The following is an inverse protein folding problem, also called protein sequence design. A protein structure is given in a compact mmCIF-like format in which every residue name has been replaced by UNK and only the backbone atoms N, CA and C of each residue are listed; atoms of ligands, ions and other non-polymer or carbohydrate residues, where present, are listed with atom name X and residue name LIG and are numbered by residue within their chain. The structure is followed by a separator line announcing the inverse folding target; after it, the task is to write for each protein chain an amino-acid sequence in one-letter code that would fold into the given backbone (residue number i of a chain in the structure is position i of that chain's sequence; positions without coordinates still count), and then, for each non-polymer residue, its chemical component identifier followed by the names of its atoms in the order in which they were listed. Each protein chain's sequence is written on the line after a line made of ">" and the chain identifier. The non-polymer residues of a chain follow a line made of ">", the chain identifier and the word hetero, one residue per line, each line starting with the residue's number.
data_IF_338981704347
#
_entry.id   IF_338981704347
#
_cell.length_a   1.000
_cell.length_b   1.000
_cell.length_c   1.000
_cell.angle_alpha   90.00
_cell.angle_beta   90.00
_cell.angle_gamma   90.00
#
_symmetry.space_group_name_H-M   'P 1'
#
loop_
_entity.id
_entity.type
_entity.pdbx_description
1 polymer ?
#
# COMPACT_ATOMS: atom_id res chain seq x y z
N UNK A 1 -42.65 12.62 -4.92
CA UNK A 1 -42.95 12.43 -3.91
C UNK A 1 -41.03 12.40 -2.96
N UNK A 2 -40.08 13.61 -2.22
CA UNK A 2 -40.28 14.81 -2.25
C UNK A 2 -39.22 14.91 -2.03
N UNK A 3 -38.10 16.20 -3.34
CA UNK A 3 -36.62 16.50 -3.26
C UNK A 3 -36.97 18.19 -2.56
N UNK A 4 -37.33 17.91 -1.32
CA UNK A 4 -36.71 18.81 -0.48
C UNK A 4 -35.69 18.68 0.29
N UNK A 5 -34.59 18.80 -0.40
CA UNK A 5 -33.24 18.57 0.32
C UNK A 5 -33.40 19.94 1.78
N UNK A 6 -33.54 19.83 2.51
CA UNK A 6 -33.27 20.56 3.44
C UNK A 6 -32.70 21.70 3.63
N UNK A 7 -32.66 22.97 3.77
CA UNK A 7 -31.75 23.63 3.94
C UNK A 7 -30.39 24.27 3.77
N UNK A 8 -30.89 23.70 5.79
CA UNK A 8 -29.71 22.98 6.45
C UNK A 8 -28.62 22.08 5.99
N UNK A 9 -29.08 21.19 5.45
CA UNK A 9 -28.58 20.07 4.60
C UNK A 9 -27.77 20.48 3.98
N UNK A 10 -28.09 21.67 2.78
CA UNK A 10 -27.42 21.76 1.58
C UNK A 10 -25.97 22.49 2.36
N UNK A 11 -26.65 23.77 3.26
CA UNK A 11 -25.13 24.21 4.11
C UNK A 11 -24.35 23.97 4.51
N UNK A 12 -24.64 22.54 5.38
CA UNK A 12 -23.65 21.23 5.78
C UNK A 12 -22.63 20.86 4.72
N UNK A 13 -23.58 20.43 3.54
CA UNK A 13 -22.60 19.86 2.62
C UNK A 13 -21.88 21.13 1.65
N UNK A 14 -22.11 22.15 2.06
CA UNK A 14 -21.09 23.31 1.10
C UNK A 14 -19.96 23.47 1.57
N UNK A 15 -20.42 23.23 3.32
CA UNK A 15 -19.13 23.74 4.43
C UNK A 15 -18.57 22.35 3.95
N UNK A 16 -19.14 21.29 4.36
CA UNK A 16 -18.22 20.46 4.22
C UNK A 16 -16.88 20.13 2.82
N UNK A 17 -17.57 20.34 1.90
CA UNK A 17 -16.90 20.47 0.68
C UNK A 17 -15.83 21.26 0.72
N UNK A 18 -16.06 22.30 1.57
CA UNK A 18 -14.77 23.36 1.35
C UNK A 18 -13.41 23.07 2.66
N UNK A 19 -14.20 22.58 3.59
CA UNK A 19 -13.26 22.19 4.39
C UNK A 19 -12.43 20.89 4.41
N UNK A 20 -12.91 20.09 3.58
CA UNK A 20 -12.14 18.88 3.26
C UNK A 20 -11.10 19.29 2.11
N UNK A 21 -11.03 20.38 2.12
CA UNK A 21 -9.91 21.09 1.15
C UNK A 21 -8.75 21.60 1.77
N UNK A 22 -9.44 21.80 2.91
CA UNK A 22 -7.92 22.63 4.09
C UNK A 22 -7.53 21.42 4.74
N UNK A 23 -6.25 21.42 4.84
CA UNK A 23 -4.99 20.39 5.76
C UNK A 23 -5.57 20.04 6.35
N UNK A 24 -5.83 18.80 7.42
CA UNK A 24 -6.56 18.58 8.26
C UNK A 24 -6.51 19.23 9.82
N UNK A 25 -5.18 19.66 9.94
CA UNK A 25 -5.13 20.82 11.23
C UNK A 25 -5.80 22.06 11.02
N UNK A 26 -5.48 22.40 9.80
CA UNK A 26 -6.26 24.14 10.12
C UNK A 26 -7.92 23.55 9.93
N UNK A 27 -8.23 22.20 9.06
CA UNK A 27 -9.75 22.14 9.21
C UNK A 27 -10.35 21.92 10.28
N UNK A 28 -9.35 21.60 11.77
CA UNK A 28 -9.42 21.14 12.91
C UNK A 28 -9.31 22.26 13.99
N UNK A 29 -8.74 23.24 13.87
CA UNK A 29 -8.79 24.56 14.11
C UNK A 29 -9.61 25.30 13.74
N UNK A 30 -10.40 25.46 12.48
CA UNK A 30 -11.79 26.27 12.25
C UNK A 30 -12.67 25.39 12.73
N UNK A 31 -13.27 24.40 12.48
CA UNK A 31 -14.44 23.65 13.57
C UNK A 31 -14.18 24.21 14.81
N UNK A 32 -12.84 23.92 15.86
CA UNK A 32 -12.70 24.28 17.06
C UNK A 32 -13.40 25.72 17.39
N UNK A 33 -12.70 26.78 16.79
CA UNK A 33 -12.98 28.16 16.52
C UNK A 33 -14.32 28.31 16.04
N UNK A 34 -14.54 27.56 15.34
CA UNK A 34 -16.87 27.81 14.98
C UNK A 34 -17.04 27.32 16.10
N UNK A 35 -17.29 26.10 16.81
CA UNK A 35 -17.44 25.48 17.72
C UNK A 35 -17.59 26.48 19.10
N UNK A 36 -16.18 27.33 19.21
CA UNK A 36 -16.32 27.88 20.15
C UNK A 36 -17.02 29.03 19.90
N UNK A 37 -17.08 29.53 19.48
CA UNK A 37 -18.13 31.19 19.16
C UNK A 37 -19.70 30.94 19.08
N UNK A 38 -19.87 29.23 18.48
CA UNK A 38 -21.34 28.96 18.69
C UNK A 38 -21.58 28.78 19.69
N UNK A 39 -21.16 28.32 20.82
CA UNK A 39 -21.00 28.23 22.11
C UNK A 39 -21.55 29.22 23.03
N UNK A 40 -20.17 30.37 22.58
CA UNK A 40 -20.34 31.72 23.72
C UNK A 40 -21.59 32.21 24.12
N UNK A 41 -22.30 32.60 23.21
CA UNK A 41 -23.59 33.61 23.72
C UNK A 41 -24.76 32.26 24.51
N UNK A 42 -24.43 31.49 24.90
CA UNK A 42 -25.01 30.39 25.72
C UNK A 42 -24.33 30.31 26.60
N UNK A 43 -23.11 29.70 26.59
CA UNK A 43 -22.37 29.69 27.94
C UNK A 43 -21.93 31.06 28.96
N UNK A 44 -22.07 32.38 28.39
CA UNK A 44 -21.77 33.36 29.19
C UNK A 44 -22.95 33.84 29.34
N UNK A 45 -23.65 33.83 29.09
CA UNK A 45 -25.29 34.00 29.78
C UNK A 45 -25.32 32.87 31.47
N UNK A 46 -24.32 31.58 31.61
CA UNK A 46 -24.12 31.02 33.13
C UNK A 46 -22.98 31.58 33.84
N UNK A 47 -22.31 31.69 32.84
CA UNK A 47 -21.10 32.06 33.43
C UNK A 47 -20.29 33.10 33.88
N UNK A 48 -20.96 34.15 33.07
CA UNK A 48 -20.29 35.74 32.91
C UNK A 48 -18.79 35.44 31.82
N UNK A 49 -18.47 36.66 31.69
CA UNK A 49 -17.69 36.74 30.68
C UNK A 49 -16.54 36.44 30.62
N UNK A 50 -15.47 36.02 31.79
CA UNK A 50 -14.20 35.52 31.58
C UNK A 50 -14.55 33.94 31.82
N UNK A 51 -15.43 33.51 32.29
CA UNK A 51 -15.72 31.53 32.30
C UNK A 51 -16.62 31.32 31.25
N UNK A 52 -17.49 32.22 30.70
CA UNK A 52 -18.24 32.73 29.71
C UNK A 52 -16.76 31.53 28.20
N UNK A 53 -15.70 32.58 27.87
CA UNK A 53 -14.76 32.23 27.02
C UNK A 53 -14.31 30.81 27.52
N UNK A 54 -13.65 30.42 29.04
CA UNK A 54 -13.19 29.20 29.27
C UNK A 54 -13.80 28.10 29.15
N UNK A 55 -15.32 28.20 29.31
CA UNK A 55 -15.82 26.86 29.36
C UNK A 55 -16.25 26.57 27.66
N UNK A 56 -16.82 27.62 26.68
CA UNK A 56 -16.54 27.50 25.39
C UNK A 56 -15.48 27.25 24.98
N UNK A 57 -14.02 27.11 25.13
CA UNK A 57 -13.19 26.62 25.07
C UNK A 57 -13.00 25.24 25.24
N UNK A 58 -13.54 25.23 26.21
CA UNK A 58 -13.20 23.62 27.23
C UNK A 58 -14.36 22.90 26.66
N UNK A 59 -15.17 23.04 26.10
CA UNK A 59 -16.61 22.59 25.46
C UNK A 59 -16.14 22.56 23.81
N UNK A 60 -15.79 22.81 23.41
CA UNK A 60 -14.68 22.96 21.86
C UNK A 60 -14.13 21.91 22.02
N UNK A 61 -12.98 21.87 22.58
CA UNK A 61 -11.84 21.09 22.83
C UNK A 61 -12.30 19.49 23.01
N UNK A 62 -13.32 19.71 24.00
CA UNK A 62 -14.32 18.21 24.28
C UNK A 62 -15.14 17.80 22.90
N UNK A 63 -15.65 18.57 22.39
CA UNK A 63 -16.54 17.90 21.23
C UNK A 63 -15.20 17.68 19.94
N UNK A 64 -14.03 18.79 19.79
CA UNK A 64 -13.11 18.19 19.06
C UNK A 64 -12.18 16.56 19.33
N UNK A 65 -12.23 16.38 20.84
CA UNK A 65 -11.57 15.13 21.07
C UNK A 65 -12.68 13.95 20.52
N UNK A 66 -13.70 14.24 20.38
CA UNK A 66 -14.46 12.94 19.73
C UNK A 66 -14.61 12.76 18.11
N UNK A 67 -14.32 14.18 17.47
CA UNK A 67 -14.03 14.49 16.30
C UNK A 67 -12.91 13.54 15.86
N UNK A 68 -11.51 14.04 16.42
CA UNK A 68 -10.34 13.56 16.36
C UNK A 68 -10.47 11.59 16.66
N UNK A 69 -11.06 11.32 17.77
CA UNK A 69 -11.50 9.80 17.98
C UNK A 69 -12.34 9.46 16.85
N UNK A 70 -13.05 9.89 15.96
CA UNK A 70 -13.44 8.92 15.19
C UNK A 70 -12.75 8.92 13.99
N UNK A 71 -11.77 9.84 13.75
CA UNK A 71 -10.85 9.70 12.87
C UNK A 71 -11.52 11.08 11.38
N UNK A 72 -12.81 11.78 11.94
CA UNK A 72 -13.33 12.65 11.35
C UNK A 72 -12.34 13.80 10.35
N UNK A 73 -10.74 14.10 10.69
CA UNK A 73 -9.42 14.78 10.50
C UNK A 73 -9.01 13.88 9.68
N UNK A 74 -9.22 12.51 9.70
CA UNK A 74 -7.99 11.73 8.49
C UNK A 74 -8.19 11.67 7.19
N UNK A 75 -6.82 11.80 6.49
CA UNK A 75 -7.32 12.01 4.99
C UNK A 75 -7.68 10.94 4.39
N UNK A 76 -8.33 10.43 3.34
CA UNK A 76 -9.20 9.78 3.17
C UNK A 76 -8.78 9.46 1.49
N UNK A 77 -8.71 8.72 0.73
CA UNK A 77 -8.82 7.92 -0.73
C UNK A 77 -9.68 7.10 -0.69
N UNK A 78 -10.19 7.54 -2.16
CA UNK A 78 -11.44 6.87 -2.66
C UNK A 78 -10.72 5.58 -3.38
N UNK A 79 -11.01 4.30 -3.66
CA UNK A 79 -10.27 3.50 -4.21
C UNK A 79 -11.58 2.50 -5.04
N UNK A 80 -11.31 2.20 -6.59
CA UNK A 80 -12.12 0.98 -7.01
C UNK A 80 -11.50 -0.11 -6.84
N UNK A 81 -11.99 -1.18 -6.04
CA UNK A 81 -11.53 -2.26 -5.77
C UNK A 81 -11.83 -3.24 -7.11
N UNK A 82 -11.50 -4.29 -7.37
CA UNK A 82 -11.96 -5.00 -8.51
C UNK A 82 -13.03 -5.99 -7.94
N UNK A 83 -13.98 -5.69 -8.90
CA UNK A 83 -15.34 -6.28 -9.04
C UNK A 83 -16.27 -5.16 -8.76
N UNK A 84 -15.64 -4.28 -8.19
CA UNK A 84 -17.03 -3.05 -7.11
C UNK A 84 -17.33 -2.34 -8.15
N UNK A 85 -18.35 -1.80 -7.88
CA UNK A 85 -19.29 -0.44 -8.63
C UNK A 85 -19.19 0.73 -7.97
N UNK A 86 -18.69 0.58 -7.04
CA UNK A 86 -18.72 1.67 -6.04
C UNK A 86 -17.57 1.93 -5.49
N UNK A 87 -17.33 3.42 -5.27
CA UNK A 87 -15.45 3.85 -4.78
C UNK A 87 -16.06 3.24 -3.46
N UNK A 88 -14.69 2.82 -3.17
CA UNK A 88 -14.48 2.07 -1.31
C UNK A 88 -13.64 3.37 -0.91
N UNK A 89 -14.26 4.14 0.26
CA UNK A 89 -13.89 5.15 1.17
C UNK A 89 -12.70 4.62 1.71
N UNK A 90 -11.31 4.75 1.71
CA UNK A 90 -10.01 3.99 2.68
C UNK A 90 -9.43 5.35 3.71
N UNK A 91 -8.96 5.09 4.73
CA UNK A 91 -8.14 6.07 5.56
C UNK A 91 -6.49 5.67 5.24
N UNK A 92 -5.74 6.47 4.88
CA UNK A 92 -4.39 6.79 4.67
C UNK A 92 -3.81 6.52 6.52
N UNK A 93 -3.20 5.83 6.25
CA UNK A 93 -2.55 5.81 8.00
C UNK A 93 -1.18 5.59 7.76
N UNK A 94 -0.57 6.11 8.80
CA UNK A 94 1.05 6.19 9.08
C UNK A 94 1.12 5.05 9.68
N UNK A 95 2.35 4.45 9.29
CA UNK A 95 3.29 3.88 10.31
C UNK A 95 3.71 4.31 11.62
N UNK A 96 3.20 3.54 12.56
CA UNK A 96 3.34 4.24 13.91
C UNK A 96 4.86 3.00 14.75
N UNK A 97 6.10 4.15 14.91
CA UNK A 97 6.81 3.24 15.57
C UNK A 97 8.37 3.39 14.79
N UNK A 98 8.72 4.05 13.45
CA UNK A 98 9.94 4.94 12.88
C UNK A 98 10.58 3.77 12.60
N UNK A 99 10.10 2.33 11.64
CA UNK A 99 11.08 1.78 10.93
C UNK A 99 11.66 2.91 9.92
N UNK A 100 13.07 3.19 10.24
CA UNK A 100 13.43 3.83 9.01
C UNK A 100 14.17 3.02 8.00
N UNK A 101 13.21 3.19 7.23
CA UNK A 101 13.67 2.32 5.65
C UNK A 101 15.23 3.71 5.58
N UNK A 102 16.30 3.35 5.28
CA UNK A 102 17.68 4.11 5.06
C UNK A 102 17.39 4.18 3.37
N UNK A 103 17.86 5.16 3.27
CA UNK A 103 18.13 5.22 1.86
C UNK A 103 19.66 4.52 1.17
N UNK A 104 19.30 3.44 0.94
CA UNK A 104 20.56 2.98 0.60
C UNK A 104 20.95 3.18 -0.72
N UNK A 105 21.71 4.31 -0.88
CA UNK A 105 21.77 5.34 -2.55
C UNK A 105 22.74 4.64 -3.23
N UNK A 106 23.88 3.97 -2.50
CA UNK A 106 24.65 3.30 -3.09
C UNK A 106 24.07 1.30 -2.95
N UNK A 107 23.70 0.95 -4.26
CA UNK A 107 23.44 -0.45 -4.36
C UNK A 107 24.62 -0.95 -5.30
N UNK A 108 25.12 -2.09 -4.76
CA UNK A 108 25.57 -3.07 -4.87
C UNK A 108 25.58 -4.50 -6.23
N UNK A 109 25.23 -4.69 -6.53
CA UNK A 109 25.21 -6.52 -7.23
C UNK A 109 26.53 -7.21 -7.26
N UNK A 110 26.20 -8.50 -7.09
CA UNK A 110 27.05 -9.56 -6.52
C UNK A 110 26.83 -10.62 -8.64
N UNK A 111 27.95 -10.54 -8.61
CA UNK A 111 28.23 -11.52 -10.16
C UNK A 111 27.49 -12.55 -9.42
N UNK A 112 27.30 -13.66 -10.53
CA UNK A 112 27.07 -15.31 -10.29
C UNK A 112 28.22 -15.90 -9.74
N UNK A 113 29.25 -15.85 -9.86
CA UNK A 113 30.19 -16.41 -8.91
C UNK A 113 30.44 -15.87 -7.33
N UNK A 114 30.47 -14.87 -7.37
CA UNK A 114 30.62 -14.19 -6.10
C UNK A 114 29.39 -14.20 -5.35
N UNK A 115 28.35 -14.57 -5.58
CA UNK A 115 27.76 -15.43 -4.57
C UNK A 115 26.93 -16.31 -3.63
N UNK A 116 28.65 -17.05 -4.02
CA UNK A 116 28.45 -18.52 -3.42
C UNK A 116 28.67 -18.33 -2.05
N UNK A 117 27.89 -18.87 -1.27
CA UNK A 117 27.61 -19.18 0.37
C UNK A 117 27.03 -17.57 1.06
N UNK A 118 26.58 -16.61 0.04
CA UNK A 118 26.46 -15.22 0.75
C UNK A 118 25.09 -15.70 1.22
N UNK A 119 24.24 -16.39 0.28
CA UNK A 119 22.61 -16.93 0.88
C UNK A 119 22.59 -18.14 1.52
N UNK A 120 22.03 -18.53 2.45
CA UNK A 120 21.67 -20.39 2.69
C UNK A 120 20.07 -20.77 1.23
N UNK A 121 20.32 -21.91 1.20
CA UNK A 121 19.44 -22.39 -0.10
C UNK A 121 17.70 -21.89 0.24
N UNK A 122 17.70 -21.83 1.18
CA UNK A 122 15.95 -21.85 1.69
C UNK A 122 16.23 -20.51 1.44
N UNK A 123 17.00 -19.20 1.91
CA UNK A 123 16.71 -17.84 1.69
C UNK A 123 15.41 -17.78 0.68
N UNK A 124 15.06 -16.42 1.14
CA UNK A 124 13.89 -16.27 -0.40
C UNK A 124 14.70 -14.90 -0.92
N UNK A 125 14.03 -15.20 -2.35
CA UNK A 125 14.52 -13.88 -3.10
C UNK A 125 13.34 -13.24 -4.63
N UNK A 126 12.95 -12.11 -4.29
CA UNK A 126 12.59 -12.43 -5.68
C UNK A 126 13.47 -12.17 -6.69
N UNK A 127 13.09 -13.26 -7.96
CA UNK A 127 13.67 -13.47 -9.06
C UNK A 127 13.03 -12.44 -10.03
N UNK A 128 13.72 -11.92 -10.86
CA UNK A 128 13.28 -11.44 -12.04
C UNK A 128 14.13 -11.62 -13.06
N UNK A 129 13.55 -11.65 -14.48
CA UNK A 129 14.32 -12.35 -15.50
C UNK A 129 13.68 -11.43 -16.64
N UNK A 130 14.16 -10.83 -17.54
CA UNK A 130 14.21 -10.25 -18.59
C UNK A 130 15.39 -10.17 -19.80
N UNK A 131 14.57 -10.74 -20.92
CA UNK A 131 15.57 -11.17 -22.14
C UNK A 131 16.73 -11.50 -22.25
N UNK A 132 16.44 -12.60 -20.98
CA UNK A 132 17.88 -13.79 -20.40
C UNK A 132 18.80 -12.97 -19.21
N UNK A 133 18.20 -11.62 -18.96
CA UNK A 133 19.08 -11.47 -18.26
C UNK A 133 18.17 -11.55 -16.43
N UNK A 134 19.09 -12.16 -15.69
CA UNK A 134 18.61 -12.62 -14.70
C UNK A 134 19.29 -12.23 -13.37
N UNK A 135 18.19 -11.88 -12.35
CA UNK A 135 18.70 -10.85 -11.09
C UNK A 135 17.77 -11.48 -9.92
N UNK A 136 18.39 -11.71 -8.68
CA UNK A 136 17.57 -12.04 -7.23
C UNK A 136 17.89 -10.50 -6.80
N UNK A 137 16.31 -10.60 -6.15
CA UNK A 137 16.63 -9.76 -4.88
C UNK A 137 16.68 -10.42 -3.08
N UNK A 138 17.47 -10.10 -2.72
CA UNK A 138 17.16 -10.97 -1.34
C UNK A 138 16.15 -10.20 -0.58
N UNK A 139 15.21 -11.37 0.08
CA UNK A 139 13.82 -10.62 1.13
C UNK A 139 14.44 -9.98 1.98
N UNK A 140 16.16 -10.41 2.74
CA UNK A 140 16.33 -9.71 4.05
C UNK A 140 16.77 -8.30 3.52
N UNK A 141 17.24 -7.96 2.22
CA UNK A 141 17.79 -6.76 1.91
C UNK A 141 16.48 -5.66 1.57
N UNK A 142 15.29 -6.21 0.67
CA UNK A 142 14.17 -5.63 0.28
C UNK A 142 13.53 -5.59 1.36
N UNK A 143 12.97 -5.82 1.91
CA UNK A 143 12.44 -5.83 3.84
C UNK A 143 13.07 -4.52 4.27
N UNK A 144 14.50 -4.12 4.15
CA UNK A 144 14.49 -2.94 4.68
C UNK A 144 14.42 -1.52 3.34
N UNK A 145 14.28 -1.81 2.33
CA UNK A 145 14.65 -1.22 1.28
C UNK A 145 13.03 -0.95 0.75
N UNK A 146 12.46 -1.72 0.51
CA UNK A 146 10.95 -1.98 0.09
C UNK A 146 10.86 -1.88 -1.34
N UNK A 147 11.81 -0.61 -1.62
CA UNK A 147 12.14 -0.32 -3.40
C UNK A 147 13.66 -0.61 -3.95
N UNK A 148 13.60 -1.37 -5.21
CA UNK A 148 14.91 -1.24 -5.87
C UNK A 148 14.67 -0.73 -7.46
N UNK A 149 15.07 0.23 -7.75
CA UNK A 149 15.23 0.89 -8.79
C UNK A 149 16.11 0.55 -9.88
N UNK A 150 15.67 -0.12 -11.45
CA UNK A 150 16.90 -0.18 -12.06
C UNK A 150 16.16 0.12 -13.19
N UNK A 151 17.45 0.01 -14.23
CA UNK A 151 17.23 0.12 -15.45
C UNK A 151 17.94 -1.34 -16.12
N UNK A 152 16.99 -1.78 -17.10
CA UNK A 152 16.90 -3.11 -17.55
C UNK A 152 17.36 -2.63 -19.05
N UNK A 153 18.53 -2.86 -19.43
CA UNK A 153 18.64 -1.61 -21.11
C UNK A 153 18.10 -0.56 -20.80
N UNK A 154 17.25 0.18 -21.41
CA UNK A 154 16.58 1.23 -21.40
C UNK A 154 15.11 1.02 -20.78
N UNK A 155 15.10 -0.03 -19.98
CA UNK A 155 13.36 0.12 -19.50
C UNK A 155 13.59 0.46 -18.17
N UNK A 156 12.83 1.48 -17.59
CA UNK A 156 12.87 1.83 -16.08
C UNK A 156 12.45 1.33 -15.47
N UNK A 157 12.54 0.23 -14.54
CA UNK A 157 11.80 -0.26 -13.26
C UNK A 157 12.09 -0.49 -11.59
N UNK A 158 11.06 -0.60 -10.92
CA UNK A 158 11.18 -0.63 -9.97
C UNK A 158 10.43 -1.94 -9.36
N UNK A 159 11.39 -2.74 -8.79
CA UNK A 159 11.42 -4.02 -7.85
C UNK A 159 10.94 -3.48 -6.80
N UNK A 160 9.56 -4.12 -6.21
CA UNK A 160 9.00 -3.60 -4.78
C UNK A 160 8.53 -5.26 -3.63
N UNK A 161 9.35 -4.31 -2.75
CA UNK A 161 8.97 -5.43 -1.42
C UNK A 161 8.05 -4.90 -0.62
N UNK A 162 6.53 -5.40 -0.06
CA UNK A 162 5.68 -5.61 1.61
C UNK A 162 5.68 -6.26 1.66
N UNK A 163 6.74 -6.39 3.46
CA UNK A 163 6.61 -7.39 4.36
C UNK A 163 5.37 -7.40 4.76
N UNK A 164 4.25 -6.33 4.75
CA UNK A 164 3.08 -5.89 5.20
C UNK A 164 2.01 -7.05 4.49
N UNK A 165 2.42 -6.64 3.35
CA UNK A 165 1.45 -7.32 2.44
C UNK A 165 2.05 -8.81 1.83
N UNK A 166 3.50 -9.56 2.26
CA UNK A 166 3.23 -10.33 2.03
C UNK A 166 4.04 -10.75 -0.03
N UNK A 167 4.15 -9.49 -0.57
CA UNK A 167 3.54 -8.97 -2.08
C UNK A 167 4.95 -8.73 -2.46
N UNK A 168 6.04 -9.25 -3.71
CA UNK A 168 6.56 -8.82 -4.70
C UNK A 168 6.19 -8.15 -5.47
N UNK A 169 6.23 -7.28 -6.18
CA UNK A 169 5.71 -6.52 -7.63
C UNK A 169 6.78 -5.85 -8.19
N UNK A 170 6.93 -5.57 -9.47
CA UNK A 170 7.99 -5.32 -10.22
C UNK A 170 6.80 -4.51 -11.49
N UNK A 171 7.26 -2.87 -11.36
CA UNK A 171 6.60 -2.23 -12.23
C UNK A 171 7.42 -1.43 -13.29
N UNK A 172 7.13 -1.05 -14.54
CA UNK A 172 7.54 -0.59 -15.40
C UNK A 172 7.47 1.17 -15.39
N UNK A 173 8.76 1.78 -14.52
CA UNK A 173 8.70 3.41 -14.08
C UNK A 173 8.18 4.45 -15.22
N UNK A 174 6.79 4.10 -16.03
CA UNK A 174 7.18 5.37 -17.02
C UNK A 174 5.57 5.89 -16.51
N UNK A 175 5.54 7.07 -16.43
CA UNK A 175 4.59 8.33 -16.14
C UNK A 175 3.55 8.38 -17.21
N UNK A 176 2.45 8.52 -17.05
CA UNK A 176 1.54 9.06 -18.27
C UNK A 176 1.97 9.85 -19.27
N UNK A 177 2.64 10.12 -19.09
CA UNK A 177 3.32 11.24 -20.37
C UNK A 177 4.45 10.48 -21.11
N UNK A 178 4.91 9.03 -20.23
CA UNK A 178 6.00 8.19 -21.30
C UNK A 178 7.37 9.14 -20.36
N UNK A 179 7.36 9.50 -19.51
CA UNK A 179 8.80 9.98 -18.88
C UNK A 179 9.14 9.03 -17.68
N UNK A 180 10.32 8.41 -17.84
CA UNK A 180 10.90 7.73 -16.58
C UNK A 180 10.82 8.70 -15.49
N UNK A 181 10.34 7.80 -14.47
CA UNK A 181 10.81 8.02 -12.91
C UNK A 181 11.41 6.74 -12.14
N UNK A 182 11.52 7.43 -10.70
CA UNK A 182 12.08 6.92 -9.62
C UNK A 182 10.91 6.40 -8.44
N UNK A 183 10.90 5.48 -7.89
CA UNK A 183 10.02 5.21 -6.61
C UNK A 183 11.04 5.04 -5.34
N UNK A 184 10.30 5.86 -4.43
CA UNK A 184 10.77 5.84 -2.89
C UNK A 184 9.53 5.23 -2.10
N UNK A 185 10.25 4.68 -0.71
CA UNK A 185 9.29 3.86 -0.01
C UNK A 185 8.33 5.16 0.98
N UNK A 186 7.35 4.88 1.28
CA UNK A 186 6.76 6.11 2.63
C UNK A 186 6.17 5.60 3.81
N UNK A 187 5.85 6.04 4.76
CA UNK A 187 5.44 5.68 5.95
C UNK A 187 3.77 5.39 6.17
N UNK A 188 3.69 5.72 4.84
CA UNK A 188 1.92 5.90 4.56
C UNK A 188 1.24 4.62 3.97
N UNK A 189 0.22 4.11 4.11
CA UNK A 189 -0.63 2.88 3.73
C UNK A 189 -1.83 3.20 3.53
N UNK A 190 -2.33 2.08 2.89
CA UNK A 190 -3.89 1.78 2.31
C UNK A 190 -4.58 0.94 2.04
N UNK A 191 -5.20 0.07 3.08
CA UNK A 191 -5.77 -1.12 3.18
C UNK A 191 -4.31 -2.11 3.51
N UNK A 192 -3.40 -1.82 4.46
CA UNK A 192 -2.34 -2.42 5.02
C UNK A 192 -1.57 -2.26 3.35
N UNK A 193 -1.23 -2.14 2.34
CA UNK A 193 -0.91 -2.21 1.30
C UNK A 193 0.44 -0.79 1.24
N UNK A 194 1.46 -0.29 1.18
CA UNK A 194 2.47 0.58 1.37
C UNK A 194 2.30 2.03 0.10
N UNK A 195 2.26 3.09 0.37
CA UNK A 195 2.33 4.19 -0.64
C UNK A 195 3.33 4.27 -1.07
N UNK A 196 4.15 4.23 -2.62
CA UNK A 196 5.33 4.21 -2.81
C UNK A 196 5.04 6.31 -3.49
N UNK A 197 5.85 6.77 -3.27
CA UNK A 197 6.39 8.29 -4.06
C UNK A 197 7.05 8.41 -4.71
N UNK A 198 6.37 8.66 -6.11
CA UNK A 198 7.25 9.35 -6.73
C UNK A 198 7.63 10.74 -7.09
N UNK A 199 8.29 10.81 -8.20
CA UNK A 199 9.23 12.09 -7.70
C UNK A 199 8.51 13.39 -8.30
N UNK A 200 7.49 13.43 -8.94
CA UNK A 200 6.76 14.85 -8.92
C UNK A 200 5.68 14.66 -7.88
N UNK A 201 6.12 14.08 -7.12
CA UNK A 201 4.91 13.76 -5.60
C UNK A 201 3.45 13.14 -5.65
N UNK A 202 3.18 12.13 -6.74
CA UNK A 202 2.22 11.81 -7.08
C UNK A 202 2.67 9.60 -5.95
N UNK A 203 1.39 9.36 -5.23
CA UNK A 203 1.44 8.68 -4.44
C UNK A 203 0.69 7.29 -5.55
N UNK A 204 1.54 5.83 -5.22
CA UNK A 204 1.21 4.50 -5.75
C UNK A 204 1.24 3.88 -5.01
N UNK A 205 -0.40 3.04 -4.90
CA UNK A 205 -0.62 2.18 -4.11
C UNK A 205 0.23 0.24 -4.59
N UNK A 206 1.25 0.28 -3.77
CA UNK A 206 2.41 -0.98 -4.18
C UNK A 206 1.57 -2.36 -4.93
N UNK A 207 0.82 -2.41 -4.11
CA UNK A 207 0.08 -3.93 -4.31
C UNK A 207 -0.29 -4.00 -5.76
N UNK A 208 -1.11 -2.31 -6.48
CA UNK A 208 -2.27 -2.65 -7.34
C UNK A 208 -1.13 -1.95 -8.60
N UNK A 209 -0.06 -1.22 -7.94
CA UNK A 209 0.62 -0.15 -9.05
C UNK A 209 -0.13 1.23 -9.81
N UNK A 210 -1.85 1.12 -8.86
CA UNK A 210 -1.95 2.80 -9.09
C UNK A 210 -1.72 3.66 -7.95
N UNK A 211 -1.99 4.88 -8.84
CA UNK A 211 -1.71 6.15 -8.43
C UNK A 211 -3.00 6.63 -7.80
N UNK A 212 -2.89 6.95 -6.63
CA UNK A 212 -3.98 7.16 -6.07
C UNK A 212 -4.00 8.57 -5.51
N UNK A 213 -3.18 9.16 -5.51
CA UNK A 213 -3.00 10.74 -5.35
C UNK A 213 -2.01 11.55 -6.22
N UNK A 214 -1.92 12.28 -6.24
CA UNK A 214 -1.47 13.53 -6.61
C UNK A 214 -1.40 13.59 -8.23
N UNK A 215 -0.48 14.19 -9.30
CA UNK A 215 -0.60 14.60 -10.66
C UNK A 215 -0.86 13.27 -11.33
N UNK A 216 -0.24 12.27 -11.19
CA UNK A 216 -0.99 10.93 -12.12
C UNK A 216 -2.17 9.98 -11.68
N UNK A 217 -2.41 10.57 -10.63
CA UNK A 217 -3.99 10.00 -10.66
C UNK A 217 -4.82 9.17 -10.88
N UNK A 218 -5.13 8.11 -10.95
CA UNK A 218 -5.60 7.33 -12.03
C UNK A 218 -5.02 6.48 -13.08
N UNK A 219 -3.30 7.07 -12.81
CA UNK A 219 -2.19 6.41 -14.26
C UNK A 219 -2.56 5.03 -13.53
N UNK A 220 -1.97 4.05 -14.06
CA UNK A 220 -1.74 2.30 -13.51
C UNK A 220 -0.36 1.87 -14.22
N UNK A 221 0.36 1.82 -13.65
CA UNK A 221 1.87 1.25 -13.87
C UNK A 221 1.46 0.00 -14.66
N UNK A 222 2.30 -0.39 -15.27
CA UNK A 222 2.46 -1.75 -16.41
C UNK A 222 3.55 -2.66 -14.80
N UNK A 223 2.81 -3.78 -14.83
CA UNK A 223 3.45 -5.29 -14.35
C UNK A 223 4.33 -5.77 -14.93
N UNK A 224 5.69 -6.07 -14.33
CA UNK A 224 6.43 -7.41 -14.84
C UNK A 224 6.15 -8.54 -13.76
N UNK A 225 5.95 -9.78 -14.86
CA UNK A 225 6.21 -10.74 -14.17
C UNK A 225 7.78 -10.96 -12.93
N UNK A 226 7.47 -11.48 -11.80
CA UNK A 226 8.80 -11.99 -10.85
C UNK A 226 8.11 -13.24 -10.58
N UNK A 227 9.28 -13.88 -9.93
CA UNK A 227 9.04 -15.04 -8.32
C UNK A 227 9.63 -14.36 -7.41
N UNK A 228 8.77 -15.22 -6.52
CA UNK A 228 8.62 -15.09 -4.84
C UNK A 228 9.28 -16.57 -4.54
N UNK A 229 10.50 -16.71 -4.54
CA UNK A 229 11.12 -18.54 -4.45
C UNK A 229 12.42 -18.34 -3.34
N UNK A 230 12.93 -19.54 -3.28
CA UNK A 230 14.27 -19.73 -2.58
C UNK A 230 15.26 -19.31 -3.39
N UNK A 231 16.03 -19.07 -2.89
CA UNK A 231 17.79 -18.95 -3.40
C UNK A 231 18.06 -20.41 -4.53
N UNK A 232 18.10 -21.20 -3.33
CA UNK A 232 18.23 -22.59 -4.22
C UNK A 232 17.55 -22.93 -5.69
N UNK A 233 16.32 -22.26 -5.32
CA UNK A 233 15.62 -22.95 -6.79
C UNK A 233 15.66 -21.71 -7.68
N UNK A 234 16.17 -20.51 -7.32
CA UNK A 234 16.70 -19.45 -8.40
C UNK A 234 17.92 -20.04 -8.85
N UNK A 235 18.79 -20.37 -8.20
CA UNK A 235 20.22 -20.10 -8.69
C UNK A 235 19.96 -21.48 -9.40
N UNK A 236 19.08 -22.58 -9.51
CA UNK A 236 19.17 -23.64 -10.11
C UNK A 236 18.74 -23.43 -11.74
N UNK A 237 18.03 -22.63 -11.95
CA UNK A 237 17.01 -22.29 -12.92
C UNK A 237 18.28 -21.18 -13.97
N UNK A 238 18.45 -20.17 -13.28
CA UNK A 238 19.82 -19.21 -13.49
C UNK A 238 20.79 -19.40 -12.81
N UNK A 239 21.71 -20.09 -13.43
CA UNK A 239 23.59 -20.02 -12.37
C UNK A 239 24.23 -19.17 -12.71
N UNK A 240 23.51 -18.22 -13.53
CA UNK A 240 25.01 -17.24 -14.06
C UNK A 240 23.85 -15.67 -13.56
N UNK A 241 23.26 -16.02 -12.52
CA UNK A 241 22.15 -15.21 -12.00
C UNK A 241 23.24 -13.82 -11.37
N UNK A 242 22.62 -12.54 -11.56
CA UNK A 242 23.41 -11.59 -10.40
C UNK A 242 22.39 -11.49 -9.30
N UNK A 243 22.91 -10.85 -8.21
CA UNK A 243 22.38 -10.32 -6.90
C UNK A 243 22.70 -9.37 -6.48
N UNK A 244 21.24 -9.01 -6.09
CA UNK A 244 21.65 -7.65 -5.36
C UNK A 244 22.03 -7.67 -3.78
N UNK A 245 23.11 -7.27 -3.60
CA UNK A 245 24.03 -7.20 -2.12
C UNK A 245 23.34 -7.34 -1.16
N UNK A 246 23.52 -7.89 -0.24
CA UNK A 246 22.87 -8.22 1.26
C UNK A 246 24.32 -7.63 2.00
N UNK A 247 24.93 -6.76 1.75
CA UNK A 247 26.28 -7.18 2.61
C UNK A 247 25.78 -5.58 3.82
N UNK A 248 24.44 -4.85 3.49
CA UNK A 248 24.61 -3.74 4.86
C UNK A 248 23.37 -4.05 5.52
N UNK A 249 22.54 -5.36 4.97
CA UNK A 249 21.50 -6.08 5.51
C UNK A 249 21.72 -7.13 6.78
N UNK A 250 20.63 -7.07 7.42
CA UNK A 250 20.71 -8.51 8.34
C UNK A 250 21.01 -9.88 7.90
N UNK A 251 21.55 -10.88 7.94
CA UNK A 251 21.63 -11.86 7.51
C UNK A 251 20.40 -13.34 7.31
N UNK A 252 19.24 -12.71 8.16
CA UNK A 252 17.74 -12.76 7.97
C UNK A 252 16.52 -11.40 7.96
N UNK A 253 15.73 -11.89 7.11
CA UNK A 253 14.46 -10.98 7.14
C UNK A 253 14.11 -10.92 8.44
N UNK A 254 13.82 -9.54 8.89
CA UNK A 254 13.90 -8.45 10.05
C UNK A 254 12.08 -9.00 10.37
N UNK A 255 11.27 -9.20 9.64
CA UNK A 255 9.72 -9.65 9.29
C UNK A 255 9.50 -10.92 9.36
N UNK A 256 10.30 -11.84 9.67
CA UNK A 256 10.32 -13.48 10.19
C UNK A 256 9.25 -13.05 10.82
N UNK A 257 8.96 -13.24 12.04
CA UNK A 257 8.08 -13.36 12.67
C UNK A 257 6.98 -12.52 12.98
N UNK A 258 6.79 -11.77 12.20
CA UNK A 258 5.62 -11.16 11.64
C UNK A 258 4.93 -12.04 10.49
N UNK A 259 5.73 -12.47 9.99
CA UNK A 259 4.89 -13.52 8.50
C UNK A 259 4.94 -15.00 9.38
N UNK A 260 4.94 -15.17 10.56
CA UNK A 260 4.54 -16.38 11.24
C UNK A 260 3.59 -16.24 12.35
N UNK A 261 3.11 -14.52 12.36
CA UNK A 261 2.40 -14.07 13.43
C UNK A 261 0.44 -14.11 12.87
N UNK A 262 -0.55 -14.45 13.71
CA UNK A 262 -1.84 -14.27 13.14
C UNK A 262 -2.16 -12.84 12.55
N UNK A 263 -1.34 -12.25 13.06
CA UNK A 263 -1.50 -10.65 12.85
C UNK A 263 -1.99 -10.20 11.26
N UNK A 264 -3.55 -10.14 11.04
CA UNK A 264 -3.36 -9.72 9.40
C UNK A 264 -2.68 -8.40 9.00
N UNK A 265 -1.75 -8.13 9.03
CA UNK A 265 -1.89 -6.21 8.57
C UNK A 265 -1.24 -5.89 9.68
N UNK A 266 -1.09 -4.01 9.98
CA UNK A 266 -0.35 -3.39 10.61
C UNK A 266 -1.98 -2.71 11.67
N UNK A 267 -2.64 -2.37 10.46
CA UNK A 267 -3.79 -2.31 10.93
C UNK A 267 -5.31 -3.17 10.85
N UNK A 268 -6.01 -2.62 11.69
CA UNK A 268 -7.83 -3.58 11.36
C UNK A 268 -8.25 -3.18 10.10
N UNK A 269 -8.82 -3.87 10.10
CA UNK A 269 -10.00 -4.40 8.57
C UNK A 269 -10.85 -4.54 9.01
N UNK A 270 -11.58 -3.63 8.27
CA UNK A 270 -13.42 -3.47 9.04
C UNK A 270 -14.55 -4.82 8.68
N UNK A 271 -13.79 -5.60 7.84
CA UNK A 271 -14.69 -7.03 7.23
C UNK A 271 -13.54 -7.97 7.33
N UNK A 272 -13.48 -9.24 8.18
CA UNK A 272 -13.01 -10.23 8.38
C UNK A 272 -13.56 -11.39 8.02
N UNK A 273 -13.29 -12.36 6.46
CA UNK A 273 -13.90 -13.60 6.15
C UNK A 273 -12.68 -14.41 7.39
N UNK A 274 -13.71 -15.49 8.10
CA UNK A 274 -12.95 -16.61 8.87
C UNK A 274 -13.23 -18.07 7.94
N UNK A 275 -13.11 -18.16 6.14
CA UNK A 275 -12.80 -19.41 5.85
C UNK A 275 -11.76 -19.42 5.63
N UNK A 276 -10.79 -18.60 5.45
CA UNK A 276 -9.13 -18.83 5.67
C UNK A 276 -8.60 -18.27 6.38
N UNK A 277 -7.31 -19.01 6.79
CA UNK A 277 -6.63 -18.19 8.03
C UNK A 277 -6.13 -16.77 7.42
N UNK A 278 -5.54 -15.65 8.32
CA UNK A 278 -5.69 -14.29 8.16
C UNK A 278 -4.08 -13.64 7.41
N UNK A 279 -3.49 -14.93 6.85
CA UNK A 279 -2.17 -15.10 6.29
C UNK A 279 -2.21 -16.41 5.56
N UNK A 280 -3.05 -16.86 5.34
CA UNK A 280 -3.31 -18.13 4.65
C UNK A 280 -2.57 -17.56 2.64
N UNK A 281 -2.02 -18.35 2.23
CA UNK A 281 -0.58 -17.87 1.22
C UNK A 281 -1.61 -17.99 0.14
N UNK A 282 -2.37 -17.09 -1.18
CA UNK A 282 -3.10 -17.59 -2.19
C UNK A 282 -2.25 -17.13 -3.07
N UNK A 283 -2.71 -18.79 -4.06
CA UNK A 283 -1.70 -18.64 -5.62
C UNK A 283 -3.34 -17.51 -6.33
N UNK A 284 -2.79 -16.89 -7.35
CA UNK A 284 -3.90 -16.39 -8.58
C UNK A 284 -3.55 -16.46 -9.53
N UNK A 285 -4.52 -17.15 -10.50
CA UNK A 285 -4.36 -17.56 -11.71
C UNK A 285 -5.36 -16.57 -12.20
N UNK A 286 -4.82 -15.02 -13.74
CA UNK A 286 -5.44 -14.35 -14.32
C UNK A 286 -5.35 -14.74 -15.46
N UNK A 287 -5.94 -14.27 -16.62
CA UNK A 287 -5.93 -14.22 -17.84
C UNK A 287 -4.49 -13.78 -18.61
N UNK A 288 -3.49 -13.98 -19.22
CA UNK A 288 -2.21 -13.00 -19.20
C UNK A 288 -2.89 -12.07 -20.17
N UNK A 289 -3.22 -12.91 -21.33
CA UNK A 289 -3.52 -11.97 -22.52
C UNK A 289 -4.75 -10.51 -22.47
N UNK A 290 -5.49 -10.49 -21.18
CA UNK A 290 -6.24 -9.45 -20.76
C UNK A 290 -6.04 -8.07 -21.21
N UNK A 291 -6.81 -7.52 -22.17
CA UNK A 291 -7.02 -6.11 -22.35
C UNK A 291 -6.81 -5.19 -20.94
N UNK A 292 -7.60 -5.96 -20.01
CA UNK A 292 -7.89 -5.42 -19.02
C UNK A 292 -7.17 -6.25 -17.61
N UNK A 293 -6.02 -5.91 -17.54
CA UNK A 293 -5.21 -7.11 -16.45
C UNK A 293 -5.84 -6.80 -15.11
N UNK A 294 -6.54 -6.12 -14.08
CA UNK A 294 -6.73 -5.94 -13.73
C UNK A 294 -8.36 -6.05 -13.52
N UNK A 295 -8.84 -6.19 -14.49
CA UNK A 295 -10.21 -6.58 -14.51
C UNK A 295 -11.02 -7.83 -14.93
N UNK A 296 -9.35 -8.61 -15.75
CA UNK A 296 -9.73 -9.89 -16.22
C UNK A 296 -10.06 -11.12 -14.76
N UNK A 297 -10.84 -12.00 -14.97
CA UNK A 297 -11.33 -12.66 -14.15
C UNK A 297 -10.55 -13.36 -14.31
N UNK A 298 -10.26 -13.66 -12.13
CA UNK A 298 -9.16 -14.10 -11.55
C UNK A 298 -9.66 -15.63 -10.75
N UNK A 299 -9.07 -16.27 -10.77
CA UNK A 299 -9.34 -17.73 -9.85
C UNK A 299 -8.04 -17.71 -8.87
N UNK A 300 -8.21 -17.56 -7.63
CA UNK A 300 -7.69 -17.45 -6.50
C UNK A 300 -8.07 -19.19 -5.85
N UNK A 301 -6.65 -19.42 -5.26
CA UNK A 301 -6.91 -20.86 -4.57
C UNK A 301 -6.08 -20.94 -3.30
N UNK A 302 -6.15 -20.90 -2.28
CA UNK A 302 -5.18 -21.26 -1.03
C UNK A 302 -3.98 -22.19 -1.28
N UNK A 303 -2.89 -21.87 -0.67
CA UNK A 303 -2.05 -23.02 -1.04
C UNK A 303 -1.69 -24.13 -0.08
N UNK A 304 -2.77 -23.97 1.14
CA UNK A 304 -2.81 -24.72 1.99
C UNK A 304 -3.73 -25.46 1.73
N UNK A 305 -4.84 -25.07 0.62
CA UNK A 305 -6.12 -26.37 0.32
C UNK A 305 -5.05 -27.03 -1.68
N UNK A 306 -4.26 -26.77 -1.94
CA UNK A 306 -3.31 -27.30 -2.96
C UNK A 306 -2.72 -28.02 -1.84
N UNK A 307 -1.95 -28.10 -0.91
CA UNK A 307 -1.05 -28.83 -0.56
C UNK A 307 -2.08 -30.53 -0.19
N UNK A 308 -3.28 -30.37 -0.25
CA UNK A 308 -4.17 -31.19 0.10
C UNK A 308 -4.89 -32.05 -1.31
N UNK A 309 -4.99 -31.20 -1.91
CA UNK A 309 -5.10 -31.41 -3.42
C UNK A 309 -4.08 -30.35 -4.53
N UNK A 310 -2.96 -31.14 -4.86
CA UNK A 310 -2.15 -30.86 -5.20
C UNK A 310 -2.21 -30.05 -7.28
N UNK A 311 -3.22 -31.00 -7.53
CA UNK A 311 -3.85 -31.26 -9.09
C UNK A 311 -5.27 -30.35 -9.25
N UNK A 312 -5.43 -29.12 -10.00
CA UNK A 312 -7.10 -28.97 -10.07
C UNK A 312 -7.19 -28.63 -11.20
N UNK A 313 -7.62 -29.33 -12.11
CA UNK A 313 -8.11 -29.30 -13.48
C UNK A 313 -9.86 -27.96 -13.40
N UNK A 314 -9.35 -26.74 -14.14
CA UNK A 314 -10.19 -25.87 -14.16
C UNK A 314 -9.97 -24.90 -15.53
N UNK A 315 -11.00 -24.47 -15.48
CA UNK A 315 -11.19 -23.52 -16.88
C UNK A 315 -11.48 -22.06 -16.72
N UNK A 316 -9.96 -20.79 -16.47
CA UNK A 316 -10.30 -19.87 -16.71
C UNK A 316 -10.50 -19.02 -18.05
N UNK A 317 -11.71 -18.09 -18.10
CA UNK A 317 -11.59 -17.62 -19.43
C UNK A 317 -11.93 -18.62 -20.56
N UNK A 318 -12.50 -19.92 -20.52
CA UNK A 318 -12.62 -21.01 -21.06
C UNK A 318 -11.55 -21.68 -21.64
N UNK A 319 -10.01 -21.44 -20.88
CA UNK A 319 -9.26 -21.51 -21.20
C UNK A 319 -8.97 -22.78 -20.10
N UNK A 320 -8.28 -24.02 -20.47
CA UNK A 320 -8.08 -24.94 -19.30
C UNK A 320 -6.66 -24.90 -18.70
N UNK A 321 -6.75 -24.44 -17.05
CA UNK A 321 -6.20 -24.27 -16.48
C UNK A 321 -5.75 -25.89 -15.84
N UNK A 322 -3.85 -25.81 -15.53
CA UNK A 322 -3.78 -26.81 -14.20
C UNK A 322 -3.62 -26.82 -12.92
#
# INVERSE_FOLDING_TARGET
>A
MSAVLNPLKQIIDWFNLRLVRLEPRVRAAVIFLGVMILLYPFVIQIYGPLWGILWSAWLGAFAMYFLFRSGYFSKRVSLMLPGQRKPYPEKIRKIQGGVRFNNWDEVSYLAGGETDGILARDDRVIGLEIDGDAIAYPLSAMALREVANEEFGELPISVTWSPITYAARVFVSLGPDGEAFTLAPTEQMVLNSPLLEAENGSLYLQFTGEAIMGPDAGHQLQRLPCLNTTWGAWRHAWPDTEMLSPEETPDSDVFESYYASTRAGLFPQGSRDKRLPDKDVILAVSDPDSEMPMAAPVKAYSAHMLQQEPLLNTELSGMPVL
#
